data_IF_310979616474
#
_entry.id   IF_310979616474
#
_cell.length_a   1.000
_cell.length_b   1.000
_cell.length_c   1.000
_cell.angle_alpha   90.00
_cell.angle_beta   90.00
_cell.angle_gamma   90.00
#
_symmetry.space_group_name_H-M   'P 1'
#
loop_
_entity.id
_entity.type
_entity.pdbx_description
1 polymer ?
#
# COMPACT_ATOMS: atom_id res chain seq x y z
N UNK A 1 -0.79 -14.88 5.12
CA UNK A 1 -2.24 -13.84 4.27
C UNK A 1 -1.52 -13.80 2.92
N UNK A 2 -2.98 -14.80 2.40
CA UNK A 2 -2.52 -14.55 1.10
C UNK A 2 -3.57 -13.21 0.38
N UNK A 3 -3.03 -12.95 -1.31
CA UNK A 3 -3.56 -12.03 -1.69
C UNK A 3 -5.17 -11.83 -1.60
N UNK A 4 -5.70 -12.83 -1.60
CA UNK A 4 -7.53 -12.69 -1.51
C UNK A 4 -7.41 -11.84 -0.23
N UNK A 5 -6.74 -12.39 0.81
CA UNK A 5 -7.13 -12.21 1.87
C UNK A 5 -6.81 -10.53 2.67
N UNK A 6 -5.76 -10.23 1.86
CA UNK A 6 -5.48 -9.12 1.92
C UNK A 6 -6.32 -7.87 1.35
N UNK A 7 -7.08 -8.65 -0.06
CA UNK A 7 -7.26 -7.49 -0.42
C UNK A 7 -9.12 -7.48 0.11
N UNK A 8 -9.55 -8.46 0.44
CA UNK A 8 -11.00 -8.63 1.31
C UNK A 8 -10.38 -7.60 2.81
N UNK A 9 -9.31 -7.70 3.58
CA UNK A 9 -8.98 -6.77 4.68
C UNK A 9 -9.12 -5.42 4.29
N UNK A 10 -8.38 -5.44 3.05
CA UNK A 10 -8.95 -3.88 3.04
C UNK A 10 -10.31 -3.32 2.44
N UNK A 11 -10.61 -4.15 1.56
CA UNK A 11 -12.37 -3.58 1.57
C UNK A 11 -13.47 -3.57 2.85
N UNK A 12 -12.91 -4.51 3.70
CA UNK A 12 -13.71 -4.68 5.11
C UNK A 12 -13.10 -3.38 5.41
N UNK A 13 -12.15 -2.65 5.96
CA UNK A 13 -11.89 -1.45 5.90
C UNK A 13 -11.83 -0.73 6.01
N UNK A 14 -12.39 -0.49 4.49
CA UNK A 14 -12.74 0.95 3.67
C UNK A 14 -13.74 1.75 4.31
N UNK A 15 -13.81 3.34 4.54
CA UNK A 15 -15.19 3.68 5.02
C UNK A 15 -15.98 3.88 3.92
N UNK A 16 -17.15 4.42 4.34
CA UNK A 16 -18.30 4.77 3.16
C UNK A 16 -17.96 6.05 2.95
N UNK A 17 -17.32 7.37 3.56
CA UNK A 17 -17.76 8.18 3.33
C UNK A 17 -16.26 8.99 2.97
N UNK A 18 -16.09 9.83 2.69
CA UNK A 18 -14.16 10.39 2.33
C UNK A 18 -13.47 10.35 3.34
N UNK A 19 -12.41 9.79 3.45
CA UNK A 19 -11.29 9.66 3.67
C UNK A 19 -9.61 10.27 3.42
N UNK A 20 -10.14 11.43 3.54
CA UNK A 20 -8.71 12.07 3.46
C UNK A 20 -7.16 11.24 3.32
N UNK A 21 -6.16 11.44 3.03
CA UNK A 21 -4.75 10.75 2.95
C UNK A 21 -4.97 9.24 3.82
N UNK A 22 -6.10 8.24 3.81
CA UNK A 22 -6.78 7.11 4.24
C UNK A 22 -6.47 7.15 5.16
N UNK A 23 -6.46 8.12 6.13
CA UNK A 23 -6.49 7.73 7.82
C UNK A 23 -7.24 6.92 8.42
N UNK A 24 -8.73 6.86 8.00
CA UNK A 24 -9.38 6.24 8.74
C UNK A 24 -9.49 4.64 8.51
N UNK A 25 -9.28 4.48 7.06
CA UNK A 25 -8.73 3.06 6.48
C UNK A 25 -7.52 2.53 7.49
N UNK A 26 -6.08 3.23 7.50
CA UNK A 26 -5.47 2.74 8.07
C UNK A 26 -5.65 2.36 9.60
N UNK A 27 -6.41 3.56 10.06
CA UNK A 27 -6.73 3.03 11.33
C UNK A 27 -7.48 1.92 11.70
N UNK A 28 -8.35 1.59 10.69
CA UNK A 28 -9.19 0.44 11.09
C UNK A 28 -8.52 -0.83 10.36
N UNK A 29 -7.63 -0.45 9.79
CA UNK A 29 -6.11 -2.22 9.63
C UNK A 29 -5.62 -2.39 10.49
N UNK A 30 -4.86 -0.99 11.57
CA UNK A 30 -4.26 -1.39 12.53
C UNK A 30 -5.05 -1.94 13.60
N UNK A 31 -6.52 -1.25 14.12
CA UNK A 31 -7.14 -1.76 14.57
C UNK A 31 -7.56 -3.56 14.39
N UNK A 32 -7.83 -4.13 13.46
CA UNK A 32 -7.69 -5.76 12.69
C UNK A 32 -6.57 -6.44 13.06
N UNK A 33 -5.39 -6.15 13.04
CA UNK A 33 -3.65 -6.23 13.00
C UNK A 33 -3.49 -6.16 14.18
N UNK A 34 -3.29 -5.22 15.26
CA UNK A 34 -3.26 -5.18 16.74
C UNK A 34 -4.01 -6.66 17.17
N UNK A 35 -5.30 -7.05 16.82
CA UNK A 35 -5.42 -8.55 17.27
C UNK A 35 -4.77 -9.94 17.22
N UNK A 36 -3.60 -9.61 16.61
CA UNK A 36 -2.85 -10.62 15.92
C UNK A 36 -4.07 -11.71 15.31
N UNK A 37 -3.16 -13.16 14.80
CA UNK A 37 -2.01 -13.28 15.27
C UNK A 37 -0.79 -12.46 14.78
N UNK A 38 0.55 -12.42 14.67
CA UNK A 38 1.67 -11.44 14.68
C UNK A 38 1.97 -12.64 12.70
N UNK A 39 1.64 -13.30 12.43
CA UNK A 39 1.76 -13.94 11.53
C UNK A 39 0.71 -13.12 10.46
N UNK A 40 -0.11 -12.53 10.69
CA UNK A 40 -1.19 -11.78 9.68
C UNK A 40 -0.67 -10.07 9.70
N UNK A 41 0.18 -9.93 10.67
CA UNK A 41 0.66 -8.52 10.41
C UNK A 41 1.98 -8.94 9.49
N UNK A 42 2.61 -9.63 9.48
CA UNK A 42 3.68 -9.87 8.56
C UNK A 42 2.96 -10.40 7.22
N UNK A 43 2.26 -11.12 7.11
CA UNK A 43 1.53 -11.26 6.11
C UNK A 43 1.06 -10.27 5.33
N UNK A 44 0.23 -8.96 5.93
CA UNK A 44 0.37 -7.89 5.56
C UNK A 44 1.12 -7.02 5.21
N UNK A 45 2.56 -7.29 6.09
CA UNK A 45 3.18 -6.19 5.32
C UNK A 45 3.81 -7.20 3.80
N UNK A 46 4.35 -7.88 3.20
CA UNK A 46 3.89 -8.87 2.51
C UNK A 46 3.77 -8.35 1.32
N UNK A 47 2.28 -8.64 1.44
CA UNK A 47 0.91 -8.29 0.51
C UNK A 47 1.75 -6.66 -0.04
N UNK A 48 1.32 -6.09 1.01
CA UNK A 48 1.16 -4.52 0.92
C UNK A 48 2.95 -4.23 0.24
N UNK A 49 3.54 -5.07 0.26
CA UNK A 49 5.03 -4.41 -0.48
C UNK A 49 4.74 -4.95 -1.67
N UNK A 50 4.32 -6.21 -2.06
CA UNK A 50 3.99 -6.55 -3.53
C UNK A 50 3.56 -5.80 -4.04
N UNK A 51 2.50 -5.40 -3.66
CA UNK A 51 1.06 -4.78 -4.65
C UNK A 51 1.71 -3.10 -4.85
N UNK A 52 2.68 -2.63 -4.22
CA UNK A 52 2.88 -1.55 -4.28
C UNK A 52 4.80 -1.57 -5.37
N UNK A 53 5.27 -2.44 -5.16
CA UNK A 53 6.20 -2.93 -6.29
C UNK A 53 6.03 -2.66 -7.98
N UNK A 54 4.86 -3.45 -7.57
CA UNK A 54 4.29 -3.76 -8.87
C UNK A 54 3.33 -2.51 -10.02
N UNK A 55 3.73 -1.25 -9.01
CA UNK A 55 2.95 -0.11 -9.35
C UNK A 55 4.19 0.42 -9.41
N UNK A 56 5.96 -0.23 -8.97
CA UNK A 56 6.85 0.62 -9.35
C UNK A 56 7.55 0.66 -10.82
N UNK A 57 6.81 1.28 -11.56
CA UNK A 57 7.29 1.44 -12.84
C UNK A 57 7.06 2.65 -13.89
N UNK A 58 8.02 3.49 -14.91
CA UNK A 58 8.24 4.29 -15.31
C UNK A 58 6.59 4.66 -16.49
N UNK A 59 6.07 3.69 -16.37
CA UNK A 59 4.74 3.67 -16.63
C UNK A 59 3.58 4.63 -16.21
N UNK A 60 4.29 4.64 -14.70
CA UNK A 60 2.98 5.31 -13.48
C UNK A 60 4.06 6.26 -13.33
N UNK A 61 5.46 6.08 -13.15
CA UNK A 61 6.13 7.08 -12.04
C UNK A 61 7.47 8.34 -12.62
N UNK A 62 6.93 8.38 -14.34
CA UNK A 62 7.88 9.43 -14.93
C UNK A 62 7.23 10.71 -14.62
N UNK A 63 8.04 11.23 -14.38
CA UNK A 63 7.89 12.92 -13.90
C UNK A 63 7.07 13.23 -12.52
N UNK A 64 7.18 11.72 -11.83
CA UNK A 64 6.78 12.02 -10.47
C UNK A 64 8.03 12.48 -9.32
N UNK A 65 8.09 12.65 -8.48
CA UNK A 65 9.04 12.91 -7.23
C UNK A 65 8.81 11.43 -6.79
N UNK A 66 10.07 11.05 -6.15
CA UNK A 66 10.10 9.58 -5.24
C UNK A 66 9.12 9.65 -4.21
N UNK A 67 8.87 10.52 -3.49
CA UNK A 67 8.02 10.24 -2.44
C UNK A 67 6.55 10.47 -2.99
N UNK A 68 6.25 11.48 -3.67
CA UNK A 68 5.26 11.45 -4.70
C UNK A 68 4.41 10.32 -4.96
N UNK A 69 5.24 9.88 -5.61
CA UNK A 69 5.05 8.04 -6.47
C UNK A 69 4.50 7.63 -5.52
N UNK A 70 5.39 7.14 -4.66
CA UNK A 70 5.41 6.01 -3.48
C UNK A 70 3.94 6.59 -2.76
N UNK A 71 3.61 7.99 -2.19
CA UNK A 71 2.35 7.99 -1.98
C UNK A 71 0.68 7.92 -2.26
N UNK A 72 1.39 8.17 -3.74
CA UNK A 72 0.40 7.75 -5.03
C UNK A 72 -0.09 6.26 -4.93
N UNK A 73 0.93 5.92 -5.37
CA UNK A 73 0.76 3.76 -5.62
C UNK A 73 0.01 3.74 -3.76
N UNK A 74 0.40 4.19 -3.04
CA UNK A 74 -0.36 3.67 -1.94
C UNK A 74 -1.85 4.07 -1.29
N UNK A 75 -1.89 4.78 -2.29
CA UNK A 75 -3.31 5.67 -2.65
C UNK A 75 -3.99 4.52 -3.57
N UNK A 76 -3.48 4.08 -4.25
CA UNK A 76 -4.22 3.04 -5.39
C UNK A 76 -4.75 1.90 -4.79
N UNK A 77 -3.72 1.69 -3.89
CA UNK A 77 -3.85 0.27 -2.82
C UNK A 77 -5.02 0.47 -1.98
N UNK A 78 -4.73 1.82 -1.55
CA UNK A 78 -6.16 1.67 -0.47
C UNK A 78 -7.49 2.05 -0.98
N UNK A 79 -7.20 2.25 -2.57
CA UNK A 79 -8.59 2.46 -3.34
C UNK A 79 -9.35 0.93 -3.43
N UNK A 80 -8.56 -0.05 -3.34
CA UNK A 80 -8.97 -1.63 -3.16
C UNK A 80 -8.70 -1.80 -4.20
N UNK A 81 -8.96 -3.22 -4.49
CA UNK A 81 -8.53 -4.33 -5.68
C UNK A 81 -9.14 -4.34 -6.71
N UNK A 82 -10.48 -3.13 -7.11
CA UNK A 82 -10.72 -3.48 -8.03
C UNK A 82 -10.25 -2.49 -8.65
N UNK A 83 -10.04 -1.37 -8.22
CA UNK A 83 -9.45 0.01 -8.66
C UNK A 83 -8.13 -0.16 -9.12
N UNK A 84 -7.22 -0.80 -7.93
CA UNK A 84 -5.99 -1.53 -8.24
C UNK A 84 -5.40 -2.24 -9.87
N UNK A 85 -6.30 -3.09 -9.91
CA UNK A 85 -5.85 -4.00 -11.18
C UNK A 85 -6.77 -3.16 -11.88
N UNK A 86 -7.52 -2.07 -12.18
CA UNK A 86 -7.77 -1.29 -13.58
C UNK A 86 -6.28 -0.91 -13.63
N UNK A 87 -6.05 -0.01 -12.53
CA UNK A 87 -4.93 0.89 -12.84
C UNK A 87 -3.22 -0.06 -13.59
N UNK A 88 -3.76 -1.10 -13.10
CA UNK A 88 -2.17 -2.55 -13.53
C UNK A 88 -2.97 -2.48 -14.72
N UNK A 89 -3.98 -2.38 -15.40
CA UNK A 89 -3.64 -3.03 -16.86
C UNK A 89 -4.42 -1.53 -17.65
N UNK A 90 -4.28 -0.17 -17.05
CA UNK A 90 -4.32 0.80 -18.26
C UNK A 90 -3.77 1.78 -16.97
N UNK A 91 -2.06 1.97 -17.69
CA UNK A 91 -1.33 3.24 -16.83
C UNK A 91 -2.33 4.53 -16.80
N UNK A 92 -3.16 4.55 -17.95
CA UNK A 92 -3.31 6.61 -18.00
C UNK A 92 -4.73 6.50 -16.83
N UNK A 93 -4.87 5.07 -16.42
CA UNK A 93 -6.13 5.71 -15.01
C UNK A 93 -5.06 5.99 -14.03
N UNK A 94 -3.73 5.62 -13.64
CA UNK A 94 -2.91 6.21 -12.59
C UNK A 94 -2.74 7.82 -12.32
N UNK A 95 -3.21 8.43 -13.81
CA UNK A 95 -2.82 9.75 -13.95
C UNK A 95 -3.82 11.21 -12.84
N UNK A 96 -5.23 10.47 -12.76
CA UNK A 96 -6.04 10.92 -11.97
C UNK A 96 -5.63 10.83 -10.16
N UNK A 97 -5.03 10.14 -9.79
CA UNK A 97 -4.20 9.50 -8.93
C UNK A 97 -3.00 10.85 -8.58
N UNK A 98 -2.46 10.75 -9.65
CA UNK A 98 -0.71 11.57 -10.06
C UNK A 98 -1.22 13.27 -10.15
N UNK A 99 -2.16 13.49 -10.70
CA UNK A 99 -2.67 15.07 -11.12
C UNK A 99 -3.00 15.34 -9.85
N UNK A 100 -4.53 14.66 -9.31
CA UNK A 100 -4.96 15.20 -7.99
C UNK A 100 -4.31 15.02 -6.80
N UNK A 101 -3.07 14.79 -6.55
CA UNK A 101 -2.12 14.65 -5.49
C UNK A 101 -2.86 14.12 -4.14
N UNK A 102 -3.20 12.74 -4.83
CA UNK A 102 -3.93 11.85 -3.77
C UNK A 102 -3.30 10.96 -2.93
N UNK A 103 -2.62 10.58 -2.16
CA UNK A 103 -1.36 9.86 -1.61
C UNK A 103 -2.93 9.33 -0.04
N UNK A 104 -1.78 8.36 0.32
CA UNK A 104 -2.12 7.54 1.44
C UNK A 104 -1.27 6.94 2.00
N UNK A 105 -0.51 8.18 2.34
CA UNK A 105 0.97 7.48 3.50
C UNK A 105 0.70 6.92 4.88
N UNK A 106 -0.24 7.44 5.15
CA UNK A 106 -1.02 6.80 6.88
C UNK A 106 -0.70 4.63 6.43
N UNK A 107 -1.24 4.61 5.25
CA UNK A 107 -0.95 2.81 4.84
C UNK A 107 -0.07 2.07 4.95
N UNK A 108 1.28 3.10 4.66
CA UNK A 108 2.68 2.56 4.52
C UNK A 108 3.26 2.22 6.40
N UNK A 109 2.98 2.84 7.16
CA UNK A 109 3.03 2.71 8.73
C UNK A 109 2.40 1.73 9.46
N UNK A 110 1.09 1.16 8.44
CA UNK A 110 -0.11 0.42 9.31
C UNK A 110 0.74 -1.29 9.79
N UNK A 111 1.78 -1.78 8.88
CA UNK A 111 2.26 -3.06 9.56
C UNK A 111 3.01 -2.48 10.83
N UNK A 112 4.09 -1.57 10.62
CA UNK A 112 5.09 -0.69 11.67
C UNK A 112 4.25 -1.01 12.98
N UNK A 113 3.07 -0.32 13.33
CA UNK A 113 1.94 -0.60 13.94
C UNK A 113 1.68 -0.94 15.26
N UNK A 114 1.00 -1.68 14.24
CA UNK A 114 0.61 -2.96 14.66
C UNK A 114 2.04 -4.12 15.17
N UNK A 115 2.73 -4.15 14.41
CA UNK A 115 3.92 -5.28 15.10
C UNK A 115 4.49 -4.38 16.69
N UNK A 116 4.65 -3.31 16.61
CA UNK A 116 4.97 -2.66 17.33
C UNK A 116 4.04 -2.74 18.63
N UNK A 117 2.95 -2.95 18.70
CA UNK A 117 1.39 -3.25 19.55
C UNK A 117 1.86 -4.61 20.20
N UNK A 118 2.09 -5.99 19.05
CA UNK A 118 1.85 -7.37 19.44
C UNK A 118 3.39 -7.56 20.29
N UNK A 119 4.47 -6.95 20.23
CA UNK A 119 5.74 -7.19 19.94
C UNK A 119 6.41 -6.38 20.66
N UNK A 120 5.89 -5.24 21.39
CA UNK A 120 6.55 -4.15 22.02
C UNK A 120 8.20 -3.59 21.54
N UNK A 121 8.63 -4.25 19.89
CA UNK A 121 9.76 -3.87 19.68
C UNK A 121 8.89 -2.75 17.81
N UNK A 122 9.92 -2.36 17.76
CA UNK A 122 10.07 -1.86 16.50
C UNK A 122 9.98 -2.99 15.04
N UNK A 123 9.61 -2.50 14.18
CA UNK A 123 9.33 -3.70 13.16
C UNK A 123 11.47 -3.09 12.91
N UNK A 124 11.71 -4.62 12.69
CA UNK A 124 12.56 -5.43 12.06
C UNK A 124 13.01 -6.42 10.88
N UNK A 125 12.28 -6.53 10.33
CA UNK A 125 11.93 -7.61 9.44
C UNK A 125 12.19 -6.96 7.56
N UNK A 126 12.66 -7.45 7.25
CA UNK A 126 12.54 -7.53 5.49
C UNK A 126 11.93 -7.99 4.87
N UNK A 127 10.94 -7.56 4.27
CA UNK A 127 9.84 -7.55 2.99
C UNK A 127 10.72 -8.10 1.96
N UNK A 128 9.97 -9.21 0.98
CA UNK A 128 10.29 -10.08 -0.04
C UNK A 128 10.53 -8.31 -1.11
N UNK A 129 9.98 -8.06 -1.06
CA UNK A 129 9.87 -7.26 -2.43
C UNK A 129 10.01 -5.10 -1.23
N UNK A 130 11.12 -4.77 -1.59
CA UNK A 130 11.04 -3.03 -1.46
C UNK A 130 10.09 -2.29 -2.44
N UNK A 131 9.14 -1.64 -1.51
CA UNK A 131 8.16 -0.62 -1.53
C UNK A 131 8.86 0.91 -1.85
N UNK A 132 10.03 1.70 -1.83
CA UNK A 132 10.57 2.53 -2.06
C UNK A 132 10.51 2.44 -3.57
N UNK A 133 10.70 4.03 -4.11
CA UNK A 133 10.10 4.26 -5.38
C UNK A 133 12.18 3.88 -6.04
N UNK A 134 11.81 3.21 -7.49
CA UNK A 134 12.97 2.64 -7.91
C UNK A 134 13.54 1.79 -7.91
N UNK A 135 13.10 0.67 -7.13
CA UNK A 135 13.40 -0.47 -6.35
C UNK A 135 12.82 -1.28 -7.95
N UNK A 136 12.15 -1.35 -7.63
CA UNK A 136 11.59 -2.73 -9.50
C UNK A 136 12.14 -1.76 -10.67
N UNK A 137 13.87 -2.24 -10.68
CA UNK A 137 14.53 -1.96 -11.55
C UNK A 137 14.13 -2.33 -12.91
N UNK A 138 13.79 -3.58 -13.00
CA UNK A 138 13.06 -4.20 -14.66
C UNK A 138 11.89 -3.08 -15.11
N UNK A 139 11.16 -2.69 -13.97
CA UNK A 139 10.05 -1.79 -14.52
C UNK A 139 10.34 -0.36 -14.90
N UNK A 140 11.60 0.12 -14.35
CA UNK A 140 12.22 1.46 -14.60
C UNK A 140 13.45 1.51 -15.59
N UNK A 141 13.57 0.12 -16.45
CA UNK A 141 14.57 -0.25 -17.54
C UNK A 141 14.25 0.05 -18.75
N UNK A 142 14.97 0.74 -19.47
CA UNK A 142 14.36 1.39 -21.15
C UNK A 142 14.51 -0.03 -21.91
#
# INVERSE_FOLDING_TARGET
>A
MNEDSFWQLINECRPTGADPDSEQLAAALEARLMNGPLPAVVGFAEQLSWALYRLDRKEYGTGVSGDAFLYTRAAVVAAGRDEYEAVLNDPALFLPYADGFIWAEPLLYVPDTAYQSLTGREWDRDTRYDYESYSNTEGWAD
#
